data_IF_851777008015
#
_entry.id   IF_851777008015
#
_cell.length_a   1.000
_cell.length_b   1.000
_cell.length_c   1.000
_cell.angle_alpha   90.00
_cell.angle_beta   90.00
_cell.angle_gamma   90.00
#
_symmetry.space_group_name_H-M   'P 1'
#
loop_
_entity.id
_entity.type
_entity.pdbx_description
1 polymer ?
#
# COMPACT_ATOMS: atom_id res chain seq x y z
N UNK A 1 -73.17 19.71 -29.54
CA UNK A 1 -72.86 20.79 -28.99
C UNK A 1 -71.46 20.63 -29.22
N UNK A 2 -71.11 21.64 -30.42
CA UNK A 2 -70.56 22.94 -30.39
C UNK A 2 -68.69 23.15 -29.70
N UNK A 3 -68.14 23.27 -30.70
CA UNK A 3 -67.49 24.00 -31.80
C UNK A 3 -66.18 25.05 -30.84
N UNK A 4 -65.24 24.92 -31.29
CA UNK A 4 -64.11 25.80 -31.51
C UNK A 4 -62.76 25.75 -32.30
N UNK A 5 -62.36 26.39 -33.91
CA UNK A 5 -61.19 25.93 -34.50
C UNK A 5 -60.41 27.37 -33.57
N UNK A 6 -59.29 27.61 -33.61
CA UNK A 6 -58.17 28.34 -34.69
C UNK A 6 -56.73 28.15 -34.53
N UNK A 7 -56.19 27.97 -35.43
CA UNK A 7 -54.91 29.23 -36.01
C UNK A 7 -53.53 28.56 -35.00
N UNK A 8 -52.18 28.26 -35.77
CA UNK A 8 -50.75 28.48 -35.88
C UNK A 8 -50.62 29.57 -35.22
N UNK A 9 -49.43 30.05 -34.50
CA UNK A 9 -48.71 30.89 -34.08
C UNK A 9 -47.46 30.71 -33.57
N UNK A 10 -46.40 30.55 -34.05
CA UNK A 10 -44.71 30.84 -34.02
C UNK A 10 -43.82 30.06 -32.73
N UNK A 11 -43.02 29.89 -33.72
CA UNK A 11 -41.75 29.40 -32.82
C UNK A 11 -41.13 29.54 -31.34
N UNK A 12 -40.52 28.73 -30.32
CA UNK A 12 -39.04 29.28 -29.78
C UNK A 12 -38.98 28.07 -28.86
N UNK A 13 -37.54 27.79 -28.69
CA UNK A 13 -36.74 26.75 -28.53
C UNK A 13 -36.94 26.36 -27.26
N UNK A 14 -36.92 24.45 -27.37
CA UNK A 14 -36.66 23.66 -25.87
C UNK A 14 -36.58 22.98 -25.78
N UNK A 15 -35.60 22.65 -26.05
CA UNK A 15 -34.44 21.52 -25.92
C UNK A 15 -34.42 20.21 -25.68
N UNK A 16 -34.56 19.24 -26.85
CA UNK A 16 -34.17 18.19 -27.13
C UNK A 16 -33.31 17.47 -25.30
N UNK A 17 -33.43 16.22 -24.98
CA UNK A 17 -33.02 15.00 -24.57
C UNK A 17 -33.40 14.63 -23.01
N UNK A 18 -34.32 13.58 -23.44
CA UNK A 18 -34.14 12.37 -22.74
C UNK A 18 -33.81 12.05 -21.32
N UNK A 19 -34.76 11.47 -20.56
CA UNK A 19 -34.59 10.72 -19.28
C UNK A 19 -33.21 9.66 -19.35
N UNK A 20 -32.69 9.96 -18.62
CA UNK A 20 -31.64 8.40 -18.37
C UNK A 20 -31.54 8.59 -16.31
N UNK A 21 -32.92 7.63 -16.17
CA UNK A 21 -32.12 7.15 -15.00
C UNK A 21 -31.40 6.48 -14.75
N UNK A 22 -29.58 6.35 -14.90
CA UNK A 22 -28.75 6.01 -14.00
C UNK A 22 -29.20 5.63 -12.88
N UNK A 23 -30.21 4.22 -12.54
CA UNK A 23 -29.76 3.67 -11.23
C UNK A 23 -27.87 2.93 -11.29
N UNK A 24 -26.98 3.84 -11.04
CA UNK A 24 -25.95 3.36 -10.92
C UNK A 24 -26.07 2.99 -9.46
N UNK A 25 -26.25 1.53 -9.13
CA UNK A 25 -26.54 1.23 -7.67
C UNK A 25 -24.42 0.51 -7.70
N UNK A 26 -23.71 1.98 -7.54
CA UNK A 26 -22.63 1.98 -7.27
C UNK A 26 -22.78 1.98 -5.71
N UNK A 27 -22.39 0.97 -5.20
CA UNK A 27 -22.18 0.05 -3.27
C UNK A 27 -20.63 0.64 -3.64
N UNK A 28 -20.20 2.02 -3.71
CA UNK A 28 -19.04 2.48 -3.63
C UNK A 28 -18.49 2.87 -2.32
N UNK A 29 -18.28 1.80 -1.50
CA UNK A 29 -17.83 1.62 -0.13
C UNK A 29 -15.88 1.83 -0.49
N UNK A 30 -15.53 3.12 -0.63
CA UNK A 30 -14.33 3.68 -1.06
C UNK A 30 -13.34 2.71 -0.42
N UNK A 31 -13.00 1.67 -0.90
CA UNK A 31 -11.78 0.86 -0.71
C UNK A 31 -10.37 2.21 -0.98
N UNK A 32 -10.03 2.59 0.18
CA UNK A 32 -8.73 3.30 0.11
C UNK A 32 -7.85 1.62 0.44
N UNK A 33 -6.99 1.83 -0.08
CA UNK A 33 -5.99 1.08 -0.57
C UNK A 33 -4.62 1.21 0.50
N UNK A 34 -4.55 0.67 1.77
CA UNK A 34 -3.32 0.55 2.99
C UNK A 34 -2.01 1.67 1.98
N UNK A 35 -2.19 2.94 2.51
CA UNK A 35 -0.97 3.42 2.06
C UNK A 35 0.26 3.03 3.60
N UNK A 36 1.07 2.71 2.83
CA UNK A 36 2.57 2.13 3.77
C UNK A 36 3.88 3.31 3.05
N UNK A 37 4.38 4.22 3.92
CA UNK A 37 5.39 4.57 4.27
C UNK A 37 6.63 4.18 5.04
N UNK A 38 7.64 3.90 4.41
CA UNK A 38 8.73 3.61 5.63
C UNK A 38 9.59 4.75 6.00
N UNK A 39 9.89 5.29 7.13
CA UNK A 39 10.50 6.04 7.25
C UNK A 39 11.95 5.43 7.57
N UNK A 40 13.30 5.51 7.30
CA UNK A 40 14.46 4.97 7.33
C UNK A 40 14.64 3.83 6.61
N UNK A 41 14.24 3.11 5.50
CA UNK A 41 14.90 2.20 4.33
C UNK A 41 14.76 2.65 3.14
N UNK A 42 16.10 3.12 2.73
CA UNK A 42 16.29 3.21 1.53
C UNK A 42 15.59 2.10 0.49
N UNK A 43 14.80 2.65 -1.12
CA UNK A 43 14.25 1.94 -2.06
C UNK A 43 15.36 1.55 -2.87
N UNK A 44 15.39 0.56 -4.15
CA UNK A 44 16.11 0.26 -4.61
C UNK A 44 15.64 0.20 -6.01
N UNK A 45 15.54 0.74 -7.05
CA UNK A 45 15.19 1.04 -8.42
C UNK A 45 14.29 0.36 -9.03
N UNK A 46 13.32 -0.67 -7.96
CA UNK A 46 12.26 -1.77 -8.00
C UNK A 46 11.06 -1.67 -7.23
N UNK A 47 11.52 -0.62 -6.09
CA UNK A 47 10.70 0.06 -4.82
C UNK A 47 11.42 -1.17 -3.84
N UNK A 48 12.06 -2.28 -3.65
CA UNK A 48 12.65 -2.97 -2.67
C UNK A 48 12.81 -2.23 -1.69
N UNK A 49 13.14 -2.69 -0.19
CA UNK A 49 13.70 -2.12 0.34
C UNK A 49 14.99 -2.60 0.88
N UNK A 50 16.09 -2.13 0.65
CA UNK A 50 17.37 -2.01 0.97
C UNK A 50 18.09 -1.71 2.44
N UNK A 51 18.39 -2.57 2.80
CA UNK A 51 19.09 -2.40 4.64
C UNK A 51 20.52 -2.73 4.79
N UNK A 52 21.22 -1.77 5.64
CA UNK A 52 22.36 -2.01 5.90
C UNK A 52 22.24 -3.88 6.52
N UNK A 53 23.53 -3.91 6.85
CA UNK A 53 23.82 -5.24 7.18
C UNK A 53 23.53 -4.90 8.93
N UNK A 54 23.98 -4.36 10.08
CA UNK A 54 23.30 -3.48 10.92
C UNK A 54 21.93 -3.69 11.58
N UNK A 55 22.02 -3.79 13.17
CA UNK A 55 20.56 -3.86 13.37
C UNK A 55 19.84 -2.44 12.55
N UNK A 56 18.66 -2.69 12.78
CA UNK A 56 17.59 -1.37 12.14
C UNK A 56 16.36 -1.04 12.61
N UNK A 57 15.79 -0.39 12.80
CA UNK A 57 14.67 -0.38 13.20
C UNK A 57 13.97 1.06 11.95
N UNK A 58 12.51 0.34 11.59
CA UNK A 58 11.78 1.68 10.45
C UNK A 58 10.53 1.87 11.10
N UNK A 59 9.79 2.67 10.85
CA UNK A 59 8.46 3.45 11.13
C UNK A 59 7.67 2.69 10.15
N UNK A 60 5.91 1.97 9.89
CA UNK A 60 5.78 1.84 9.01
C UNK A 60 4.41 2.93 9.11
N UNK A 61 4.13 3.83 8.54
CA UNK A 61 2.77 4.54 8.53
C UNK A 61 1.66 3.82 8.14
N UNK A 62 0.55 3.17 8.64
CA UNK A 62 -0.41 2.20 7.83
C UNK A 62 -1.94 3.26 7.70
N UNK A 63 -2.35 3.25 6.78
CA UNK A 63 -3.61 4.42 6.80
C UNK A 63 -4.63 3.27 6.10
N UNK A 64 -5.60 2.77 6.78
CA UNK A 64 -6.63 1.89 6.28
C UNK A 64 -8.06 1.83 6.88
N UNK A 65 -9.18 1.81 5.84
CA UNK A 65 -10.22 2.11 6.55
C UNK A 65 -11.01 0.12 6.83
N UNK A 66 -10.17 -0.58 7.07
CA UNK A 66 -10.62 -2.25 7.81
C UNK A 66 -9.37 -2.31 8.67
N UNK A 67 -10.17 -3.41 10.03
CA UNK A 67 -8.77 -3.79 10.76
C UNK A 67 -7.98 -5.07 10.13
N UNK A 68 -6.23 -4.57 10.10
CA UNK A 68 -5.49 -5.19 9.32
C UNK A 68 -4.54 -6.28 10.09
N UNK A 69 -3.64 -7.28 9.77
CA UNK A 69 -2.90 -8.11 10.45
C UNK A 69 -1.44 -7.83 9.81
N UNK A 70 -0.77 -8.45 10.30
CA UNK A 70 1.02 -8.03 9.96
C UNK A 70 1.75 -9.61 9.96
N UNK A 71 2.07 -10.43 9.49
CA UNK A 71 2.77 -11.58 9.65
C UNK A 71 3.87 -11.85 9.10
N UNK A 72 4.57 -12.60 9.58
CA UNK A 72 5.93 -12.66 9.16
C UNK A 72 6.50 -14.19 9.51
N UNK A 73 7.44 -14.78 8.60
CA UNK A 73 7.80 -15.87 8.56
C UNK A 73 9.43 -15.93 9.51
N UNK A 74 9.89 -14.97 9.14
CA UNK A 74 11.32 -14.27 9.28
C UNK A 74 11.89 -14.43 10.63
N UNK A 75 12.32 -15.18 11.03
CA UNK A 75 13.52 -15.00 12.59
C UNK A 75 13.93 -13.93 12.84
N UNK A 76 14.63 -12.98 11.72
CA UNK A 76 15.27 -11.46 11.72
C UNK A 76 14.94 -10.56 11.57
N UNK A 77 12.80 -10.58 11.69
CA UNK A 77 12.37 -9.51 11.67
C UNK A 77 10.90 -9.64 12.46
N UNK A 78 10.76 -8.82 13.03
CA UNK A 78 9.51 -8.61 14.11
C UNK A 78 8.78 -7.08 13.55
N UNK A 79 7.66 -7.14 14.20
CA UNK A 79 6.71 -6.68 13.78
C UNK A 79 5.35 -6.20 14.98
N UNK A 80 5.63 -4.61 15.52
CA UNK A 80 4.74 -4.54 16.88
C UNK A 80 4.20 -3.10 16.26
N UNK A 81 2.85 -2.96 16.05
CA UNK A 81 1.92 -3.80 16.61
C UNK A 81 1.58 -5.16 15.35
N UNK A 82 1.21 -6.33 15.44
CA UNK A 82 1.15 -7.05 14.58
C UNK A 82 -0.53 -7.07 13.99
N UNK A 83 -1.09 -6.79 14.58
CA UNK A 83 -2.89 -6.22 14.36
C UNK A 83 -3.22 -4.78 14.60
N UNK A 84 -4.40 -4.20 14.33
CA UNK A 84 -4.66 -3.30 14.14
C UNK A 84 -6.33 -2.84 13.87
N UNK A 85 -7.17 -1.98 14.08
CA UNK A 85 -8.22 -1.50 13.47
C UNK A 85 -7.70 -0.63 12.50
N UNK A 86 -9.34 -0.20 11.85
CA UNK A 86 -9.30 0.96 10.87
C UNK A 86 -8.82 2.06 11.52
N UNK A 87 -8.09 3.04 10.29
CA UNK A 87 -7.29 4.25 11.01
C UNK A 87 -6.31 4.17 10.73
N UNK A 88 -5.58 5.52 11.19
CA UNK A 88 -4.15 5.27 11.12
C UNK A 88 -3.46 4.74 12.10
N UNK A 89 -2.02 3.86 11.97
CA UNK A 89 -1.48 3.52 12.89
C UNK A 89 0.39 3.54 12.32
N UNK A 90 0.98 3.57 13.28
CA UNK A 90 2.54 3.38 13.21
C UNK A 90 2.96 2.53 13.92
N UNK A 91 3.43 1.46 12.65
CA UNK A 91 4.53 -0.32 12.99
C UNK A 91 5.62 0.00 12.84
N UNK A 92 6.39 -0.55 13.94
CA UNK A 92 7.58 -0.67 14.29
C UNK A 92 7.89 -2.23 13.83
N UNK A 93 9.12 -1.82 12.92
CA UNK A 93 9.65 -3.29 12.03
C UNK A 93 10.56 -3.09 12.76
N UNK A 94 11.42 -4.46 13.19
CA UNK A 94 12.73 -4.37 13.75
C UNK A 94 13.62 -6.07 12.62
N UNK A 95 14.34 -5.12 12.55
CA UNK A 95 15.44 -6.07 11.66
C UNK A 95 17.14 -6.14 12.56
N UNK A 96 16.87 -7.47 12.70
CA UNK A 96 18.31 -8.14 13.48
C UNK A 96 19.77 -7.93 12.75
N UNK A 97 20.99 -7.31 13.16
CA UNK A 97 22.02 -7.71 12.15
C UNK A 97 22.40 -9.25 11.28
N UNK A 98 22.52 -8.59 10.38
CA UNK A 98 23.13 -9.77 8.91
C UNK A 98 24.12 -9.93 9.66
N UNK A 99 24.67 -10.98 10.40
CA UNK A 99 26.34 -11.37 10.98
C UNK A 99 26.64 -12.08 9.61
N UNK A 100 26.51 -13.11 8.82
CA UNK A 100 26.52 -13.51 7.86
C UNK A 100 27.21 -12.82 6.77
N UNK A 101 28.40 -13.09 6.17
CA UNK A 101 29.37 -13.29 4.70
C UNK A 101 28.02 -12.77 3.41
N UNK A 102 26.62 -12.93 3.73
CA UNK A 102 26.28 -12.96 2.63
C UNK A 102 24.93 -12.12 3.01
N UNK A 103 24.60 -11.45 1.29
CA UNK A 103 22.94 -11.15 1.78
C UNK A 103 21.88 -11.66 2.21
N UNK A 104 20.63 -11.38 2.69
CA UNK A 104 19.43 -12.40 3.06
C UNK A 104 18.59 -11.41 2.47
N UNK A 105 17.19 -12.19 2.23
CA UNK A 105 16.33 -11.22 1.83
C UNK A 105 15.00 -12.28 2.47
N UNK A 106 14.00 -11.90 2.65
CA UNK A 106 12.42 -12.33 3.31
C UNK A 106 11.68 -11.33 2.70
N UNK A 107 10.35 -11.93 3.04
CA UNK A 107 9.23 -11.41 3.02
C UNK A 107 8.09 -10.87 3.84
N UNK A 108 7.42 -9.81 4.52
CA UNK A 108 6.69 -10.21 5.24
C UNK A 108 5.04 -9.76 4.47
N UNK A 109 4.23 -10.17 5.27
CA UNK A 109 2.66 -9.62 4.67
C UNK A 109 2.07 -9.08 5.74
N UNK A 110 0.83 -8.42 4.86
CA UNK A 110 -0.04 -6.91 5.58
C UNK A 110 -1.41 -7.86 5.19
N UNK A 111 -2.34 -7.93 5.80
CA UNK A 111 -3.32 -7.99 5.36
C UNK A 111 -4.52 -6.96 5.70
N UNK A 112 -5.56 -6.73 4.91
CA UNK A 112 -6.59 -5.12 5.42
C UNK A 112 -7.91 -5.96 4.36
N UNK A 113 -8.91 -6.53 5.34
CA UNK A 113 -10.03 -7.35 4.33
C UNK A 113 -9.25 -8.45 3.58
N UNK A 114 -9.84 -8.33 2.47
CA UNK A 114 -9.65 -8.99 1.05
C UNK A 114 -8.29 -8.93 0.48
N UNK A 115 -7.36 -7.97 1.06
CA UNK A 115 -6.17 -7.58 0.26
C UNK A 115 -5.10 -8.10 0.77
N UNK A 116 -4.06 -8.60 0.58
CA UNK A 116 -2.94 -8.99 0.92
C UNK A 116 -1.63 -8.29 0.33
N UNK A 117 -0.79 -7.03 1.14
CA UNK A 117 0.28 -6.88 0.75
C UNK A 117 1.38 -7.73 0.85
N UNK A 118 2.47 -7.80 -0.36
CA UNK A 118 3.56 -8.14 0.58
C UNK A 118 4.54 -7.25 0.81
N UNK A 119 5.81 -7.47 1.46
CA UNK A 119 6.90 -6.47 1.42
C UNK A 119 7.73 -7.73 1.07
N UNK A 120 9.35 -6.70 -0.12
CA UNK A 120 10.51 -7.90 -0.20
C UNK A 120 11.48 -6.85 1.38
N UNK A 121 12.02 -7.25 1.76
CA UNK A 121 12.84 -7.12 2.43
C UNK A 121 14.74 -7.39 1.61
N UNK A 122 15.32 -6.58 1.58
CA UNK A 122 16.58 -7.17 1.23
C UNK A 122 18.04 -6.72 2.46
N UNK A 123 18.64 -7.64 2.90
CA UNK A 123 19.72 -7.13 4.26
C UNK A 123 21.07 -7.57 3.68
N UNK A 124 21.97 -6.45 3.70
CA UNK A 124 23.54 -6.75 2.88
C UNK A 124 23.77 -7.83 4.14
N UNK A 125 24.89 -8.16 4.01
CA UNK A 125 26.00 -9.04 4.67
C UNK A 125 26.83 -8.58 5.33
N UNK A 126 27.51 -8.89 6.56
CA UNK A 126 28.94 -8.23 7.20
C UNK A 126 30.01 -8.66 6.45
N UNK A 127 29.76 -8.33 5.04
CA UNK A 127 31.04 -8.09 3.99
C UNK A 127 32.31 -8.08 3.75
N UNK A 128 33.42 -8.28 5.20
CA UNK A 128 34.34 -7.71 5.13
C UNK A 128 35.03 -8.10 3.85
N UNK A 129 34.83 -7.04 2.61
CA UNK A 129 35.76 -6.91 1.92
C UNK A 129 37.79 -6.64 2.95
N UNK A 130 37.93 -7.77 3.67
CA UNK A 130 39.28 -8.05 3.85
C UNK A 130 39.97 -7.88 2.42
N UNK A 131 40.37 -6.96 2.92
CA UNK A 131 42.31 -6.33 1.55
C UNK A 131 42.93 -7.24 2.76
N UNK A 132 43.36 -8.13 2.71
CA UNK A 132 44.82 -8.48 2.57
C UNK A 132 45.45 -8.50 2.15
N UNK A 133 46.57 -6.93 2.78
CA UNK A 133 47.74 -6.75 1.59
C UNK A 133 48.85 -8.27 1.50
N UNK A 134 48.83 -9.09 0.28
CA UNK A 134 49.75 -9.68 0.06
C UNK A 134 50.56 -9.25 0.59
N UNK A 135 51.14 -10.36 1.61
CA UNK A 135 52.45 -10.93 2.04
C UNK A 135 53.64 -11.23 0.64
N UNK A 136 54.39 -10.17 0.62
CA UNK A 136 55.59 -10.29 -0.10
C UNK A 136 55.49 -9.86 -2.13
#
# INVERSE_FOLDING_TARGET
MTTSKITRWTLLLASCATLSLASCKDNDDAYERPSISVTQLTKDSNGNTLIGKDESTATLHIRTNRSWTATTALDWLSISPESGDAGERDVTIKILKNASGATRQGQFAFKAGNETLYYTITQAGDGSAGITPGKD
#
